data_IF_161156558743
#
_entry.id   IF_161156558743
#
_cell.length_a   1.000
_cell.length_b   1.000
_cell.length_c   1.000
_cell.angle_alpha   90.00
_cell.angle_beta   90.00
_cell.angle_gamma   90.00
#
_symmetry.space_group_name_H-M   'P 1'
#
loop_
_entity.id
_entity.type
_entity.pdbx_description
1 polymer ?
#
# COMPACT_ATOMS: atom_id res chain seq x y z
N UNK A 1 -1.42 8.03 9.51
CA UNK A 1 -2.09 7.10 9.50
C UNK A 1 -1.22 5.84 8.73
N UNK A 2 -1.02 5.10 8.98
CA UNK A 2 -0.21 4.26 8.18
C UNK A 2 -1.24 2.54 8.49
N UNK A 3 -1.58 2.34 9.28
CA UNK A 3 -2.63 1.65 9.70
C UNK A 3 -3.99 1.55 9.67
N UNK A 4 -5.33 1.59 8.67
CA UNK A 4 -6.41 2.21 9.37
C UNK A 4 -7.71 0.88 8.46
N UNK A 5 -8.71 1.22 8.89
CA UNK A 5 -9.87 0.88 8.28
C UNK A 5 -10.64 1.75 7.46
N UNK A 6 -11.01 0.70 6.05
CA UNK A 6 -11.46 1.53 4.82
C UNK A 6 -12.91 0.23 4.96
N UNK A 7 -13.99 1.10 5.04
CA UNK A 7 -15.42 0.68 4.63
C UNK A 7 -15.70 1.54 3.70
N UNK A 8 -15.94 0.39 2.61
CA UNK A 8 -17.24 0.69 1.46
C UNK A 8 -18.49 0.58 1.58
N UNK A 9 -19.31 1.80 1.05
CA UNK A 9 -20.63 1.93 0.62
C UNK A 9 -21.45 0.84 1.01
N UNK A 10 -21.08 -0.41 0.43
CA UNK A 10 -21.31 -1.73 0.35
C UNK A 10 -21.42 -2.45 1.29
N UNK A 11 -20.57 -1.50 3.11
CA UNK A 11 -20.62 -2.30 4.42
C UNK A 11 -19.36 -3.42 4.56
N UNK A 12 -18.79 -3.47 2.99
CA UNK A 12 -17.55 -4.45 3.32
C UNK A 12 -16.30 -3.51 3.73
N UNK A 13 -15.49 -3.75 4.90
CA UNK A 13 -14.11 -3.44 5.66
C UNK A 13 -13.38 -4.25 4.90
N UNK A 14 -11.91 -3.17 4.93
CA UNK A 14 -10.93 -3.40 4.69
C UNK A 14 -9.75 -2.61 5.09
N UNK A 15 -8.60 -3.89 5.74
CA UNK A 15 -7.56 -3.21 6.34
C UNK A 15 -6.52 -2.49 5.29
N UNK A 16 -6.49 -1.12 5.51
CA UNK A 16 -5.33 -0.71 4.17
C UNK A 16 -4.11 -0.44 5.59
N UNK A 17 -2.74 -1.06 5.48
CA UNK A 17 -1.87 -1.02 5.82
C UNK A 17 -0.52 -0.23 4.89
N UNK A 18 -0.24 0.97 4.89
CA UNK A 18 0.54 1.77 4.41
C UNK A 18 1.65 1.50 5.00
N UNK A 19 3.08 1.07 3.99
CA UNK A 19 4.25 1.12 4.03
C UNK A 19 5.31 2.11 2.98
N UNK A 20 5.75 2.65 3.50
CA UNK A 20 6.68 3.87 2.86
C UNK A 20 8.01 3.64 2.65
N UNK A 21 8.07 3.78 1.11
CA UNK A 21 8.75 3.28 -0.18
C UNK A 21 8.83 4.64 -1.38
N UNK A 22 9.38 5.84 -0.54
CA UNK A 22 9.69 7.09 -1.36
C UNK A 22 10.24 6.85 -2.62
N UNK A 23 10.10 7.53 -3.88
CA UNK A 23 8.89 8.10 -3.79
C UNK A 23 7.55 7.09 -4.00
N UNK A 24 7.79 5.82 -4.44
CA UNK A 24 6.53 5.02 -4.57
C UNK A 24 5.65 5.24 -2.83
N UNK A 25 4.63 4.57 -2.82
CA UNK A 25 3.37 3.94 -1.74
C UNK A 25 3.82 2.57 -1.86
N UNK A 26 3.59 2.05 -1.34
CA UNK A 26 3.04 0.54 -0.81
C UNK A 26 2.33 0.04 -0.03
N UNK A 27 1.51 -0.39 0.07
CA UNK A 27 0.00 -0.57 0.71
C UNK A 27 0.01 -1.97 0.73
N UNK A 28 -0.84 -2.54 1.51
CA UNK A 28 -1.03 -3.74 1.72
C UNK A 28 -2.67 -3.56 2.05
N UNK A 29 -4.20 -4.20 1.59
CA UNK A 29 -5.34 -4.28 1.54
C UNK A 29 -5.40 -5.41 1.54
N UNK A 30 -6.16 -6.08 2.83
CA UNK A 30 -7.02 -7.28 2.90
C UNK A 30 -8.71 -6.65 3.31
N UNK A 31 -8.98 -7.94 2.94
CA UNK A 31 -10.86 -7.82 3.22
C UNK A 31 -10.82 -8.18 4.87
N UNK A 32 -11.48 -7.57 5.93
CA UNK A 32 -11.43 -7.79 7.08
C UNK A 32 -12.17 -7.38 8.10
N UNK A 33 -12.88 -7.85 8.96
CA UNK A 33 -14.04 -6.66 9.79
C UNK A 33 -13.31 -5.87 10.51
N UNK A 34 -14.09 -5.07 11.13
CA UNK A 34 -13.56 -3.48 11.32
C UNK A 34 -13.03 -3.51 12.61
N UNK A 35 -11.62 -3.20 13.13
CA UNK A 35 -11.17 -4.06 14.32
C UNK A 35 -10.06 -2.23 14.51
N UNK A 36 -9.63 -1.96 16.48
CA UNK A 36 -9.13 -1.32 16.50
C UNK A 36 -7.43 -1.14 16.09
N UNK A 37 -7.51 -0.81 15.69
CA UNK A 37 -5.82 -0.49 14.73
C UNK A 37 -5.14 0.47 15.14
N UNK A 38 -5.40 1.32 16.65
CA UNK A 38 -4.78 2.32 16.98
C UNK A 38 -3.08 2.12 17.28
N UNK A 39 -3.60 0.65 18.20
CA UNK A 39 -2.19 -0.05 18.44
C UNK A 39 -0.93 0.33 17.34
N UNK A 40 -1.57 -0.87 16.47
CA UNK A 40 -0.79 -1.19 15.44
C UNK A 40 -0.05 0.12 14.70
N UNK A 41 -1.11 1.41 14.26
CA UNK A 41 -0.52 2.69 13.95
C UNK A 41 0.16 3.16 14.21
N UNK A 42 0.48 3.25 15.93
CA UNK A 42 1.36 3.95 16.90
C UNK A 42 2.95 3.01 16.37
N UNK A 43 2.54 1.64 16.53
CA UNK A 43 4.01 1.11 16.63
C UNK A 43 4.46 0.89 15.01
N UNK A 44 4.18 1.02 13.91
CA UNK A 44 4.37 1.40 12.85
C UNK A 44 5.21 2.85 12.47
N UNK A 45 4.40 3.78 13.02
CA UNK A 45 5.27 5.16 13.21
C UNK A 45 6.09 5.60 13.60
N UNK A 46 6.32 4.86 15.24
CA UNK A 46 7.63 5.00 15.62
C UNK A 46 8.40 4.55 15.71
N UNK A 47 8.03 3.15 14.85
CA UNK A 47 9.13 2.40 13.83
C UNK A 47 10.16 2.88 12.80
N UNK A 48 9.49 3.78 12.44
CA UNK A 48 9.35 4.91 11.21
C UNK A 48 10.55 5.93 11.74
N UNK A 49 10.11 6.83 13.34
CA UNK A 49 10.59 7.62 13.19
C UNK A 49 11.86 7.20 13.79
N UNK A 50 12.05 6.39 14.57
CA UNK A 50 13.42 5.54 15.36
C UNK A 50 14.45 5.57 14.03
N UNK A 51 13.86 4.98 13.06
CA UNK A 51 14.82 4.49 11.96
C UNK A 51 15.36 5.50 10.90
N UNK A 52 14.46 6.76 10.89
CA UNK A 52 14.91 8.07 10.69
C UNK A 52 14.32 8.01 8.69
N UNK A 53 13.71 7.11 8.84
CA UNK A 53 13.06 7.03 7.54
C UNK A 53 14.03 6.26 6.41
N UNK A 54 14.70 5.75 7.11
CA UNK A 54 16.10 4.99 6.26
C UNK A 54 15.21 4.02 5.14
N UNK A 55 14.93 2.84 5.99
CA UNK A 55 13.98 1.98 5.34
C UNK A 55 12.93 2.17 4.41
N UNK A 56 12.18 3.28 4.53
CA UNK A 56 11.79 3.59 3.49
C UNK A 56 12.01 4.42 2.32
N UNK A 57 13.34 4.98 2.91
CA UNK A 57 14.36 5.66 1.16
C UNK A 57 14.89 4.10 0.49
N UNK A 58 14.93 3.37 1.49
CA UNK A 58 16.48 2.31 0.77
C UNK A 58 14.97 1.41 -0.07
N UNK A 59 13.84 1.15 0.51
CA UNK A 59 13.16 0.50 -0.17
C UNK A 59 12.55 1.18 -1.47
N UNK A 60 12.45 2.54 -1.46
CA UNK A 60 11.84 3.12 -2.33
C UNK A 60 13.19 3.46 -3.64
N UNK A 61 14.65 3.49 -3.07
CA UNK A 61 15.48 3.51 -4.23
C UNK A 61 15.85 2.21 -5.16
N UNK A 62 15.38 1.23 -4.04
CA UNK A 62 15.16 -0.62 -5.07
C UNK A 62 14.25 -0.41 -5.70
N UNK A 63 12.98 0.13 -5.47
CA UNK A 63 12.05 0.21 -6.22
C UNK A 63 12.19 0.75 -7.64
N UNK A 64 12.95 1.99 -7.54
CA UNK A 64 12.84 2.45 -8.74
C UNK A 64 13.64 1.65 -9.95
N UNK A 65 14.59 1.08 -9.34
CA UNK A 65 15.61 -0.18 -10.14
C UNK A 65 14.89 -1.23 -10.75
N UNK A 66 13.81 -2.07 -9.68
CA UNK A 66 13.34 -3.05 -10.37
C UNK A 66 12.35 -3.20 -10.39
N UNK A 67 11.35 -2.12 -10.30
CA UNK A 67 10.15 -1.76 -10.83
C UNK A 67 9.69 -2.23 -12.28
N UNK A 68 9.76 -3.34 -12.83
CA UNK A 68 9.43 -3.75 -14.24
C UNK A 68 8.27 -3.51 -15.35
N UNK A 69 7.12 -3.31 -14.24
CA UNK A 69 6.21 -2.93 -15.20
C UNK A 69 5.01 -2.48 -14.57
N UNK A 70 4.19 -1.48 -15.48
CA UNK A 70 3.23 -0.38 -14.80
C UNK A 70 1.54 -1.08 -15.34
N UNK A 71 0.98 -0.89 -14.63
CA UNK A 71 -0.53 -0.50 -15.36
C UNK A 71 -1.40 0.07 -14.42
N UNK A 72 -2.00 0.99 -15.83
CA UNK A 72 -2.99 2.25 -15.43
C UNK A 72 -3.99 1.82 -14.96
N UNK A 73 -5.11 2.21 -13.80
CA UNK A 73 -6.22 1.67 -13.37
C UNK A 73 -6.85 2.89 -13.92
N UNK A 74 -8.08 2.32 -14.62
CA UNK A 74 -8.83 3.96 -14.65
C UNK A 74 -10.18 3.95 -13.59
N UNK A 75 -9.85 4.95 -12.82
CA UNK A 75 -10.90 5.02 -11.46
C UNK A 75 -12.03 5.76 -12.25
N UNK A 76 -11.72 6.48 -12.65
CA UNK A 76 -13.40 7.79 -13.34
C UNK A 76 -12.57 7.95 -15.05
N UNK A 77 -13.46 8.22 -15.98
CA UNK A 77 -12.94 8.82 -17.64
C UNK A 77 -12.24 10.22 -16.91
N UNK A 78 -11.80 11.11 -16.07
CA UNK A 78 -10.66 12.22 -15.75
C UNK A 78 -9.35 11.34 -14.61
N UNK A 79 -9.60 10.19 -14.11
CA UNK A 79 -9.11 9.71 -13.17
C UNK A 79 -8.31 8.56 -13.51
N UNK A 80 -6.75 8.69 -13.90
CA UNK A 80 -6.02 7.42 -14.31
C UNK A 80 -4.58 7.12 -13.18
N UNK A 81 -4.94 6.20 -12.61
CA UNK A 81 -3.84 5.90 -11.59
C UNK A 81 -2.61 4.88 -12.10
N UNK A 82 -1.41 5.40 -12.14
CA UNK A 82 -0.63 4.02 -12.31
C UNK A 82 0.01 3.12 -11.24
N UNK A 83 -0.56 1.92 -11.59
CA UNK A 83 0.14 0.80 -10.30
C UNK A 83 1.47 0.18 -10.88
N UNK A 84 2.45 -0.26 -9.70
CA UNK A 84 3.45 -0.30 -10.40
C UNK A 84 3.65 -1.80 -9.98
N UNK A 85 4.34 -2.68 -10.40
CA UNK A 85 4.46 -4.03 -10.10
C UNK A 85 6.14 -4.10 -10.13
N UNK A 86 6.68 -5.13 -9.84
CA UNK A 86 7.61 -5.76 -9.68
C UNK A 86 8.02 -6.55 -11.00
N UNK A 87 6.60 -7.33 -11.37
CA UNK A 87 6.74 -8.35 -12.26
C UNK A 87 5.29 -8.29 -12.71
N UNK A 88 4.74 -8.57 -13.92
CA UNK A 88 3.69 -8.54 -14.32
C UNK A 88 2.66 -9.14 -13.71
N UNK A 89 1.68 -9.30 -12.90
CA UNK A 89 0.42 -9.69 -12.53
C UNK A 89 -0.13 -10.83 -13.40
N UNK A 90 0.35 -11.63 -12.72
CA UNK A 90 -0.30 -13.42 -13.53
C UNK A 90 -2.05 -12.80 -12.92
N UNK A 91 -3.03 -12.66 -14.31
CA UNK A 91 -4.56 -12.64 -13.90
C UNK A 91 -5.26 -13.88 -13.67
N UNK A 92 -4.63 -14.71 -14.13
CA UNK A 92 -5.33 -15.77 -13.74
C UNK A 92 -4.82 -16.89 -12.84
N UNK A 93 -4.27 -16.18 -11.36
CA UNK A 93 -4.32 -16.61 -10.24
C UNK A 93 -5.41 -16.53 -9.65
N UNK A 94 -6.59 -17.50 -9.73
CA UNK A 94 -7.15 -18.16 -9.02
C UNK A 94 -6.90 -18.39 -7.22
N UNK A 95 -7.40 -18.12 -6.10
CA UNK A 95 -7.48 -18.46 -4.99
C UNK A 95 -8.77 -19.24 -4.44
#
# INVERSE_FOLDING_TARGET
>A
MSHFNWTLDSGTNYHILRTACYPYMKYHCSKREVQDLWLEDKFFRFLKVINLGLPMLFYGLAAIRLISHTEIVHVSESVKVPIYFLYAEDKGASF
#
